data_IF_923958114145
#
_entry.id   IF_923958114145
#
_cell.length_a   1.000
_cell.length_b   1.000
_cell.length_c   1.000
_cell.angle_alpha   90.00
_cell.angle_beta   90.00
_cell.angle_gamma   90.00
#
_symmetry.space_group_name_H-M   'P 1'
#
loop_
_entity.id
_entity.type
_entity.pdbx_description
1 polymer ?
#
# COMPACT_ATOMS: atom_id res chain seq x y z
N UNK A 1 -4.05 -2.71 -13.43
CA UNK A 1 -2.93 -3.28 -12.33
C UNK A 1 -2.11 -1.92 -12.21
N UNK A 2 -1.34 -1.67 -11.06
CA UNK A 2 -0.48 -0.50 -10.73
C UNK A 2 0.88 -0.69 -9.73
N UNK A 3 1.89 -0.50 -10.51
CA UNK A 3 3.09 -0.22 -9.76
C UNK A 3 3.46 0.41 -8.32
N UNK A 4 3.91 0.29 -7.75
CA UNK A 4 4.08 1.08 -6.12
C UNK A 4 5.28 0.65 -5.54
N UNK A 5 6.10 1.47 -5.32
CA UNK A 5 7.28 1.45 -4.79
C UNK A 5 6.92 1.71 -2.90
N UNK A 6 7.08 0.63 -2.22
CA UNK A 6 6.80 0.73 -1.05
C UNK A 6 7.95 0.77 0.21
N UNK A 7 8.02 1.14 1.19
CA UNK A 7 8.92 0.95 1.92
C UNK A 7 8.79 -0.39 2.86
N UNK A 8 9.70 -0.57 4.12
CA UNK A 8 9.97 -1.51 4.80
C UNK A 8 8.47 -1.43 5.77
N UNK A 9 8.45 -0.09 6.41
CA UNK A 9 7.09 0.46 7.32
C UNK A 9 6.13 0.12 6.39
N UNK A 10 5.79 0.08 5.27
CA UNK A 10 4.43 0.20 4.44
C UNK A 10 4.19 -1.22 4.36
N UNK A 11 4.93 -1.96 3.70
CA UNK A 11 4.97 -3.45 4.05
C UNK A 11 4.88 -3.93 5.00
N UNK A 12 5.15 -3.67 6.39
CA UNK A 12 4.95 -4.25 7.81
C UNK A 12 3.45 -3.62 8.21
N UNK A 13 2.74 -2.42 8.17
CA UNK A 13 1.54 -2.13 8.12
C UNK A 13 0.81 -3.06 7.15
N UNK A 14 1.44 -3.17 5.88
CA UNK A 14 0.01 -4.74 5.17
C UNK A 14 0.10 -5.45 5.94
N UNK A 15 1.10 -6.47 6.34
CA UNK A 15 1.50 -7.42 6.86
C UNK A 15 0.77 -7.84 8.09
N UNK A 16 0.81 -6.45 8.70
CA UNK A 16 0.01 -6.47 10.07
C UNK A 16 -2.39 -6.57 9.79
N UNK A 17 -2.38 -6.49 8.55
CA UNK A 17 -3.45 -6.72 8.15
C UNK A 17 -3.76 -7.89 6.45
N UNK A 18 -3.14 -8.44 6.37
CA UNK A 18 -2.98 -9.40 5.80
C UNK A 18 -3.99 -10.86 5.53
N UNK A 19 -4.13 -10.77 7.24
CA UNK A 19 -5.14 -11.92 7.63
C UNK A 19 -6.67 -11.88 6.86
N UNK A 20 -6.92 -10.40 6.45
CA UNK A 20 -8.24 -10.23 6.69
C UNK A 20 -8.41 -10.08 4.59
N UNK A 21 -7.37 -10.43 3.89
CA UNK A 21 -7.34 -10.31 2.27
C UNK A 21 -6.20 -11.35 1.95
N UNK A 22 -6.70 -12.43 1.39
CA UNK A 22 -5.67 -13.63 1.11
C UNK A 22 -5.14 -12.87 -0.16
N UNK A 23 -5.66 -12.18 -1.31
CA UNK A 23 -5.29 -11.41 -2.47
C UNK A 23 -3.83 -10.10 -2.06
N UNK A 24 -3.96 -9.66 -0.95
CA UNK A 24 -2.79 -9.16 -0.63
C UNK A 24 -1.56 -10.04 -0.01
N UNK A 25 -1.69 -11.16 0.27
CA UNK A 25 -0.80 -12.18 0.40
C UNK A 25 0.45 -12.24 -0.19
N UNK A 26 -0.49 -12.74 -1.38
CA UNK A 26 -0.04 -12.73 -2.73
C UNK A 26 1.15 -11.68 -3.14
N UNK A 27 0.72 -10.46 -3.27
CA UNK A 27 1.03 -8.93 -3.47
C UNK A 27 2.42 -8.79 -2.45
N UNK A 28 2.44 -9.27 -0.90
CA UNK A 28 3.56 -9.26 -0.22
C UNK A 28 4.59 -10.16 -0.08
N UNK A 29 3.83 -11.45 -0.88
CA UNK A 29 5.30 -12.34 -1.21
C UNK A 29 5.92 -12.05 -2.41
N UNK A 30 5.09 -11.60 -3.66
CA UNK A 30 5.74 -11.26 -4.53
C UNK A 30 6.70 -9.63 -4.74
N UNK A 31 6.57 -9.35 -3.65
CA UNK A 31 7.66 -7.90 -3.77
C UNK A 31 8.94 -8.23 -4.16
N UNK A 32 9.58 -7.51 -5.00
CA UNK A 32 10.70 -6.96 -5.45
C UNK A 32 11.36 -6.20 -4.85
N UNK A 33 12.39 -6.65 -4.21
CA UNK A 33 13.26 -5.69 -3.29
C UNK A 33 14.35 -4.90 -4.52
N UNK A 34 14.18 -3.54 -3.98
CA UNK A 34 14.94 -2.32 -4.70
C UNK A 34 15.57 -1.69 -3.94
N UNK A 35 16.66 -0.57 -4.67
CA UNK A 35 17.50 0.74 -3.80
C UNK A 35 16.40 1.27 -3.45
N UNK A 36 16.08 1.66 -2.02
CA UNK A 36 14.97 2.19 -1.05
C UNK A 36 13.98 1.51 -0.81
N UNK A 37 13.42 0.69 -1.19
CA UNK A 37 12.53 -0.28 -0.93
C UNK A 37 11.38 -1.45 -1.20
N UNK A 38 10.45 -1.50 -2.12
CA UNK A 38 10.05 -3.10 -2.22
C UNK A 38 8.84 -2.39 -3.66
N UNK A 39 9.12 -2.94 -4.88
CA UNK A 39 8.17 -3.18 -5.33
C UNK A 39 7.32 -3.99 -5.72
N UNK A 40 5.67 -3.31 -5.53
CA UNK A 40 4.81 -4.16 -5.97
C UNK A 40 4.02 -4.03 -6.75
N UNK A 41 3.68 -4.36 -7.06
CA UNK A 41 2.12 -4.78 -8.02
C UNK A 41 0.91 -5.21 -7.56
N UNK A 42 0.11 -4.11 -7.68
CA UNK A 42 -1.87 -4.29 -7.49
C UNK A 42 -2.24 -4.20 -8.41
N UNK A 43 -3.22 -5.82 -8.36
CA UNK A 43 -4.37 -5.62 -9.35
C UNK A 43 -5.54 -4.57 -8.71
N UNK A 44 -6.41 -4.90 -9.74
CA UNK A 44 -7.79 -3.78 -9.05
C UNK A 44 -8.40 -4.23 -8.44
N UNK A 45 -8.18 -5.47 -8.34
CA UNK A 45 -8.64 -6.66 -6.81
C UNK A 45 -7.99 -6.30 -5.54
N UNK A 46 -7.10 -6.22 -5.72
CA UNK A 46 -5.53 -6.10 -4.79
C UNK A 46 -5.74 -4.94 -4.26
N UNK A 47 -5.90 -3.61 -4.89
CA UNK A 47 -5.89 -1.97 -4.73
C UNK A 47 -7.51 -2.01 -3.81
N UNK A 48 -8.71 -2.54 -3.86
CA UNK A 48 -9.45 -3.04 -3.04
C UNK A 48 -9.48 -3.48 -1.85
N UNK A 49 -8.71 -4.86 -1.86
CA UNK A 49 -8.65 -5.53 -0.82
C UNK A 49 -7.69 -4.37 0.22
N UNK A 50 -6.57 -4.19 -0.40
CA UNK A 50 -5.55 -3.37 0.53
C UNK A 50 -6.24 -2.20 1.23
N UNK A 51 -7.55 -1.05 0.23
CA UNK A 51 -8.54 -0.26 1.04
C UNK A 51 -9.17 -0.59 2.09
N UNK A 52 -9.90 -1.83 2.31
CA UNK A 52 -10.63 -2.16 3.09
C UNK A 52 -10.06 -2.60 4.17
N UNK A 53 -8.97 -3.56 4.01
CA UNK A 53 -7.44 -3.74 5.00
C UNK A 53 -7.16 -2.91 5.82
N UNK A 54 -6.47 -1.98 4.76
CA UNK A 54 -5.96 -0.69 5.63
C UNK A 54 -6.98 0.23 6.61
N UNK A 55 -8.04 0.64 5.79
CA UNK A 55 -8.76 0.63 6.44
C UNK A 55 -9.55 0.36 8.21
N UNK A 56 -9.57 -1.21 7.88
CA UNK A 56 -9.72 -2.04 9.29
C UNK A 56 -8.67 -1.68 9.76
N UNK A 57 -7.21 -1.48 9.30
CA UNK A 57 -5.73 -1.08 10.34
C UNK A 57 -6.11 0.16 11.05
N UNK A 58 -6.86 1.44 10.86
CA UNK A 58 -7.33 2.44 10.97
C UNK A 58 -8.16 2.38 12.25
N UNK A 59 -8.68 1.41 12.26
CA UNK A 59 -9.98 1.93 13.11
C UNK A 59 -9.81 0.62 14.64
N UNK A 60 -9.32 -0.32 14.15
CA UNK A 60 -8.99 -1.51 14.88
C UNK A 60 -7.81 -2.21 14.86
N UNK A 61 -6.35 -1.99 14.63
CA UNK A 61 -5.20 -2.15 15.23
C UNK A 61 -4.57 -1.09 14.92
N UNK A 62 -4.73 0.04 14.65
CA UNK A 62 -3.57 1.20 14.98
C UNK A 62 -3.81 1.39 16.74
N UNK A 63 -2.76 1.24 17.25
CA UNK A 63 -3.03 1.77 18.48
C UNK A 63 -2.32 3.25 19.37
N UNK A 64 -1.85 3.97 18.37
CA UNK A 64 -1.65 5.35 18.38
C UNK A 64 -2.03 5.86 16.97
N UNK A 65 -2.31 7.11 17.39
CA UNK A 65 -2.60 8.21 16.21
C UNK A 65 -1.39 8.60 15.10
N UNK A 66 -0.09 8.68 15.42
CA UNK A 66 0.83 7.84 14.69
C UNK A 66 0.49 6.88 13.69
N UNK A 67 0.17 5.72 14.40
CA UNK A 67 0.37 4.17 13.86
C UNK A 67 -1.12 4.61 12.76
N UNK A 68 -2.27 5.54 13.12
CA UNK A 68 -3.34 5.85 12.29
C UNK A 68 -3.35 6.30 11.12
N UNK A 69 -2.13 7.59 11.12
CA UNK A 69 -1.78 7.84 10.33
C UNK A 69 -0.76 7.10 9.07
N UNK A 70 -0.03 6.26 9.72
CA UNK A 70 0.76 5.63 8.67
C UNK A 70 -0.04 4.65 8.10
N UNK A 71 -1.06 4.35 8.56
CA UNK A 71 -1.96 3.43 7.60
C UNK A 71 -3.13 4.26 6.98
N UNK A 72 -3.62 5.71 7.06
CA UNK A 72 -4.19 6.68 6.27
C UNK A 72 -3.26 7.08 4.97
N UNK A 73 -1.72 6.90 5.70
CA UNK A 73 -0.97 7.48 4.26
C UNK A 73 -0.92 6.27 3.09
N UNK A 74 -0.93 5.47 3.77
CA UNK A 74 -0.12 4.42 3.08
C UNK A 74 -1.56 4.02 2.10
N UNK A 75 -2.58 3.99 2.60
CA UNK A 75 -4.10 3.61 2.55
C UNK A 75 -4.14 4.62 1.24
N UNK A 76 -3.32 5.75 0.90
CA UNK A 76 -3.87 7.28 0.17
C UNK A 76 -2.85 7.11 -0.82
N UNK A 77 -1.38 6.19 -0.69
CA UNK A 77 -0.37 6.01 -1.38
C UNK A 77 -1.13 4.67 -2.68
N UNK A 78 -1.70 3.88 -2.20
CA UNK A 78 -2.19 3.06 -3.11
C UNK A 78 -3.32 3.50 -3.71
N UNK A 79 -3.93 4.08 -3.39
CA UNK A 79 -5.60 4.54 -3.91
C UNK A 79 -4.85 5.66 -4.90
N UNK A 80 -4.23 6.87 -4.93
CA UNK A 80 -3.99 7.82 -5.78
C UNK A 80 -3.79 7.32 -7.08
N UNK A 81 -4.70 7.39 -8.06
CA UNK A 81 -4.14 7.25 -9.12
C UNK A 81 -3.32 8.14 -9.90
N UNK A 82 -2.13 7.57 -10.66
CA UNK A 82 -1.16 8.20 -11.07
C UNK A 82 -1.83 9.32 -12.01
N UNK A 83 -1.96 10.71 -11.63
CA UNK A 83 -2.04 11.50 -12.27
C UNK A 83 -1.47 12.68 -12.68
N UNK A 84 -0.04 12.73 -11.24
CA UNK A 84 1.45 13.16 -12.73
C UNK A 84 2.55 12.51 -12.43
N UNK A 85 2.45 11.52 -13.75
CA UNK A 85 3.69 10.99 -14.77
C UNK A 85 3.11 11.48 -15.87
N UNK A 86 2.89 12.64 -16.19
CA UNK A 86 3.19 13.36 -17.69
C UNK A 86 3.17 14.82 -17.62
N UNK A 87 3.04 15.45 -16.75
CA UNK A 87 3.43 17.32 -17.50
C UNK A 87 4.80 17.38 -16.79
N UNK A 88 6.24 17.21 -16.55
CA UNK A 88 7.19 18.38 -16.35
C UNK A 88 8.27 17.54 -17.18
N UNK A 89 8.09 17.69 -18.37
CA UNK A 89 9.22 17.88 -19.27
C UNK A 89 8.74 17.86 -20.80
N UNK A 90 8.39 19.61 -20.73
CA UNK A 90 8.31 20.86 -21.95
C UNK A 90 7.92 21.72 -21.37
N UNK A 91 8.57 22.43 -20.71
CA UNK A 91 8.76 24.05 -21.23
C UNK A 91 9.74 24.48 -21.48
#
# INVERSE_FOLDING_TARGET
MRAIILTADEVALLKNVLFLEPGLTDVTEHLHQIIGGYFAIFSETNIQEARDSLSYGVRTVAQSETEKRDYLNLYQKITKKNSDAGTEAAA
#
